data_IF_171162547541
#
_entry.id   IF_171162547541
#
_cell.length_a   1.000
_cell.length_b   1.000
_cell.length_c   1.000
_cell.angle_alpha   90.00
_cell.angle_beta   90.00
_cell.angle_gamma   90.00
#
_symmetry.space_group_name_H-M   'P 1'
#
loop_
_entity.id
_entity.type
_entity.pdbx_description
1 polymer ?
#
# COMPACT_ATOMS: atom_id res chain seq x y z
N UNK A 1 -19.98 27.82 24.52
CA UNK A 1 -20.02 28.04 23.11
C UNK A 1 -18.74 27.33 22.12
N UNK A 2 -19.09 27.23 20.75
CA UNK A 2 -18.21 25.96 20.01
C UNK A 2 -17.02 26.67 19.46
N UNK A 3 -15.85 27.23 19.97
CA UNK A 3 -14.92 27.40 19.22
C UNK A 3 -14.06 26.64 18.72
N UNK A 4 -13.75 26.03 17.35
CA UNK A 4 -13.07 25.56 17.07
C UNK A 4 -12.76 24.83 15.52
N UNK A 5 -13.89 25.78 15.41
CA UNK A 5 -13.71 25.14 13.36
C UNK A 5 -14.01 25.97 12.09
N UNK A 6 -12.83 27.12 12.75
CA UNK A 6 -12.84 28.61 11.72
C UNK A 6 -11.37 27.92 11.02
N UNK A 7 -10.47 27.10 11.11
CA UNK A 7 -9.62 26.74 10.46
C UNK A 7 -9.42 25.55 9.44
N UNK A 8 -10.18 24.94 9.33
CA UNK A 8 -10.32 23.46 8.65
C UNK A 8 -11.37 23.56 7.51
N UNK A 9 -10.98 24.82 6.62
CA UNK A 9 -11.57 25.24 5.72
C UNK A 9 -10.39 26.10 4.79
N UNK A 10 -9.63 25.55 4.34
CA UNK A 10 -9.26 25.62 2.64
C UNK A 10 -8.38 24.54 2.20
N UNK A 11 -9.26 23.56 1.32
CA UNK A 11 -8.40 22.49 0.25
C UNK A 11 -7.24 23.03 0.03
N UNK A 12 -6.15 22.81 0.69
CA UNK A 12 -4.78 23.63 -0.33
C UNK A 12 -4.76 22.39 -1.25
N UNK A 13 -4.47 22.77 -2.51
CA UNK A 13 -4.26 22.32 -3.49
C UNK A 13 -2.91 21.08 -3.60
N UNK A 14 -2.07 22.30 -2.84
CA UNK A 14 -0.32 22.42 -2.01
C UNK A 14 -0.20 20.87 -1.20
N UNK A 15 -0.81 21.01 -0.24
CA UNK A 15 -1.24 19.77 0.48
C UNK A 15 -1.97 19.35 1.39
N UNK A 16 -3.22 18.99 0.62
CA UNK A 16 -4.82 18.43 0.99
C UNK A 16 -4.85 17.39 -0.43
N UNK A 17 -4.83 16.36 -0.20
CA UNK A 17 -4.97 14.96 -1.50
C UNK A 17 -4.44 15.16 -2.30
N UNK A 18 -3.04 15.23 -2.83
CA UNK A 18 -2.22 14.51 -4.02
C UNK A 18 -3.48 13.47 -4.55
N UNK A 19 -3.78 14.13 -5.92
CA UNK A 19 -5.20 13.36 -6.81
C UNK A 19 -3.89 12.50 -7.32
N UNK A 20 -4.04 11.15 -6.88
CA UNK A 20 -3.18 10.05 -7.88
C UNK A 20 -2.73 10.49 -9.16
N UNK A 21 -2.22 11.04 -10.09
CA UNK A 21 -2.38 11.41 -10.82
C UNK A 21 -1.76 9.62 -11.99
N UNK A 22 -2.86 8.52 -11.80
CA UNK A 22 -2.75 7.86 -12.97
C UNK A 22 -2.80 8.01 -14.35
N UNK A 23 -1.81 6.93 -15.07
CA UNK A 23 -2.29 7.35 -16.88
C UNK A 23 -3.65 6.70 -16.69
N UNK A 24 -4.37 7.50 -17.35
CA UNK A 24 -5.76 6.97 -17.75
C UNK A 24 -6.18 5.67 -18.55
N UNK A 25 -5.01 5.10 -19.35
CA UNK A 25 -5.09 4.12 -19.69
C UNK A 25 -4.80 2.80 -18.94
N UNK A 26 -4.38 2.64 -17.42
CA UNK A 26 -3.94 1.64 -16.98
C UNK A 26 -4.75 1.18 -15.68
N UNK A 27 -4.93 -0.13 -15.59
CA UNK A 27 -5.52 -0.02 -13.83
C UNK A 27 -4.81 0.41 -12.52
N UNK A 28 -5.65 0.72 -11.32
CA UNK A 28 -4.77 0.62 -10.09
C UNK A 28 -3.24 -0.29 -9.76
N UNK A 29 -4.09 -1.63 -10.00
CA UNK A 29 -3.41 -2.65 -9.83
C UNK A 29 -1.88 -2.67 -11.01
N UNK A 30 -2.44 -2.34 -12.18
CA UNK A 30 -1.24 -2.91 -13.37
C UNK A 30 -0.36 -1.30 -12.42
N UNK A 31 -0.93 -0.53 -12.18
CA UNK A 31 0.06 0.77 -11.83
C UNK A 31 0.95 0.31 -10.73
N UNK A 32 0.54 0.18 -10.16
CA UNK A 32 1.33 -0.48 -8.75
C UNK A 32 2.32 -1.28 -8.76
N UNK A 33 1.71 -2.60 -9.72
CA UNK A 33 2.72 -3.30 -10.65
C UNK A 33 4.44 -2.80 -11.27
N UNK A 34 4.17 -1.25 -11.84
CA UNK A 34 4.96 -0.36 -12.98
C UNK A 34 5.73 0.36 -11.46
N UNK A 35 5.15 0.80 -10.64
CA UNK A 35 5.76 1.47 -9.77
C UNK A 35 6.21 0.70 -9.02
N UNK A 36 6.22 -0.95 -8.49
CA UNK A 36 7.34 -1.77 -8.05
C UNK A 36 8.67 -1.90 -8.49
N UNK A 37 8.30 -2.05 -10.12
CA UNK A 37 9.16 -2.44 -10.88
C UNK A 37 10.11 -1.46 -11.39
N UNK A 38 10.13 0.01 -11.33
CA UNK A 38 10.41 1.03 -11.06
C UNK A 38 11.79 1.57 -9.98
N UNK A 39 11.44 0.61 -9.03
CA UNK A 39 11.68 0.70 -7.79
C UNK A 39 13.29 0.03 -7.44
N UNK A 40 14.42 0.39 -6.89
CA UNK A 40 15.73 -0.45 -6.49
C UNK A 40 15.14 -2.03 -5.98
N UNK A 41 15.65 -2.92 -6.02
CA UNK A 41 15.13 -3.95 -6.03
C UNK A 41 15.11 -4.54 -4.49
N UNK A 42 15.60 -3.72 -3.49
CA UNK A 42 15.53 -4.58 -1.94
C UNK A 42 14.28 -3.38 -1.75
N UNK A 43 14.01 -2.15 -1.98
CA UNK A 43 13.04 -1.59 -1.37
C UNK A 43 11.76 -2.27 -2.62
N UNK A 44 11.69 -2.76 -3.50
CA UNK A 44 11.05 -2.95 -4.02
C UNK A 44 10.20 -4.62 -3.68
N UNK A 45 11.65 -5.64 -3.29
CA UNK A 45 11.15 -6.63 -2.32
C UNK A 45 10.29 -6.70 -1.51
N UNK A 46 10.58 -5.10 -0.40
CA UNK A 46 10.07 -5.19 1.35
C UNK A 46 8.65 -4.38 0.73
N UNK A 47 8.26 -3.76 -0.05
CA UNK A 47 6.84 -3.40 -0.68
C UNK A 47 6.18 -4.34 -1.12
N UNK A 48 6.96 -5.45 -1.91
CA UNK A 48 6.23 -7.33 -2.42
C UNK A 48 6.05 -7.66 -1.28
N UNK A 49 6.99 -7.43 0.09
CA UNK A 49 6.69 -8.72 1.07
C UNK A 49 5.25 -7.94 1.72
N UNK A 50 5.20 -6.21 2.08
CA UNK A 50 3.89 -6.08 2.92
C UNK A 50 3.19 -6.21 2.45
N UNK A 51 2.71 -6.13 0.78
CA UNK A 51 1.62 -6.25 -0.07
C UNK A 51 1.55 -7.67 -0.52
N UNK A 52 1.96 -8.38 -0.15
CA UNK A 52 1.66 -9.99 -0.30
C UNK A 52 0.51 -10.41 1.75
N UNK A 53 1.40 -9.79 2.36
CA UNK A 53 1.10 -9.99 3.94
C UNK A 53 -0.95 -9.23 3.85
N UNK A 54 -0.78 -8.24 3.11
CA UNK A 54 -2.02 -7.57 3.21
C UNK A 54 -2.95 -8.03 1.91
N UNK A 55 -2.84 -8.81 0.88
CA UNK A 55 -3.60 -9.35 -0.28
C UNK A 55 -3.93 -10.58 1.12
N UNK A 56 -3.17 -11.38 1.38
CA UNK A 56 -3.35 -13.00 2.02
C UNK A 56 -4.31 -12.85 3.21
N UNK A 57 -3.94 -11.37 4.08
CA UNK A 57 -4.89 -11.59 5.19
C UNK A 57 -6.04 -11.12 4.49
N UNK A 58 -6.91 -10.37 3.27
CA UNK A 58 -8.12 -10.14 2.63
C UNK A 58 -8.59 -11.28 2.53
N UNK A 59 -7.50 -12.32 1.74
CA UNK A 59 -7.77 -13.58 0.90
C UNK A 59 -8.42 -14.62 2.08
N UNK A 60 -7.44 -14.29 3.27
CA UNK A 60 -7.97 -15.51 4.87
C UNK A 60 -9.81 -15.19 5.26
N UNK A 61 -10.05 -13.89 4.88
CA UNK A 61 -11.57 -13.24 5.67
C UNK A 61 -12.50 -13.37 4.66
N UNK A 62 -12.06 -13.93 3.51
CA UNK A 62 -12.90 -14.09 1.92
C UNK A 62 -13.21 -12.85 1.09
N UNK A 63 -12.11 -12.10 0.97
CA UNK A 63 -11.84 -11.41 -0.05
C UNK A 63 -10.67 -11.65 -0.80
N UNK A 64 -11.09 -12.68 -2.02
CA UNK A 64 -10.20 -13.24 -2.98
C UNK A 64 -9.13 -12.11 -3.45
N UNK A 65 -9.85 -11.35 -4.08
CA UNK A 65 -8.95 -10.12 -4.82
C UNK A 65 -9.51 -9.17 -3.91
N UNK A 66 -8.63 -7.61 -4.30
CA UNK A 66 -9.14 -6.70 -3.50
C UNK A 66 -9.52 -5.68 -4.92
N UNK A 67 -10.49 -4.59 -4.76
CA UNK A 67 -10.99 -4.17 -6.22
C UNK A 67 -10.00 -2.78 -6.10
N UNK A 68 -9.99 -2.59 -7.54
CA UNK A 68 -8.93 -1.45 -8.21
C UNK A 68 -9.03 0.13 -7.41
N UNK A 69 -10.35 0.55 -7.03
CA UNK A 69 -10.78 1.55 -6.19
C UNK A 69 -12.13 1.27 -5.50
N UNK A 70 -11.79 1.75 -4.11
CA UNK A 70 -13.78 1.83 -3.05
C UNK A 70 -13.62 3.36 -2.58
N UNK A 71 -15.00 3.33 -2.13
CA UNK A 71 -15.32 4.69 -1.38
C UNK A 71 -14.91 4.88 -0.32
N UNK A 72 -14.14 5.58 -0.26
CA UNK A 72 -13.29 6.34 1.39
C UNK A 72 -11.69 6.22 1.30
N UNK A 73 -11.95 5.21 0.23
CA UNK A 73 -10.01 4.54 0.33
C UNK A 73 -8.51 4.66 0.65
N UNK A 74 -9.17 6.80 0.32
CA UNK A 74 -8.08 7.24 0.67
C UNK A 74 -8.11 7.98 2.00
N UNK A 75 -9.09 8.20 2.49
CA UNK A 75 -9.74 7.88 4.02
C UNK A 75 -8.44 7.66 5.47
N UNK A 76 -8.82 7.91 6.56
CA UNK A 76 -7.95 7.66 7.81
C UNK A 76 -8.53 5.94 7.72
N UNK A 77 -9.25 5.17 7.48
CA UNK A 77 -9.98 4.07 7.61
C UNK A 77 -9.26 3.20 6.71
N UNK A 78 -8.53 2.11 7.36
CA UNK A 78 -8.41 1.14 6.57
C UNK A 78 -9.37 0.42 5.75
N UNK A 79 -9.21 0.79 4.39
CA UNK A 79 -10.40 0.10 3.03
C UNK A 79 -9.33 -0.15 1.82
N UNK A 80 -9.75 -1.58 1.83
CA UNK A 80 -8.38 -2.64 0.65
C UNK A 80 -9.23 -2.34 -0.57
N UNK A 81 -7.84 -1.16 -1.03
CA UNK A 81 -8.44 -0.76 -2.65
C UNK A 81 -6.38 -1.11 -3.01
N UNK A 82 -6.44 -1.34 -4.58
CA UNK A 82 -4.97 -1.27 -5.39
C UNK A 82 -4.33 0.10 -5.45
N UNK A 83 -5.59 1.38 -5.31
CA UNK A 83 -5.47 3.05 -5.45
C UNK A 83 -4.75 3.20 -3.59
N UNK A 84 -5.16 2.50 -2.85
CA UNK A 84 -4.35 3.04 -1.59
C UNK A 84 -3.52 2.36 -1.71
N UNK A 85 -3.15 0.89 -2.15
CA UNK A 85 -1.67 0.53 -1.94
C UNK A 85 -0.75 1.66 -2.95
N UNK A 86 -0.96 2.40 -3.65
CA UNK A 86 0.01 2.74 -4.94
C UNK A 86 -0.13 4.34 -4.15
N UNK A 87 -0.77 4.77 -3.56
CA UNK A 87 -0.60 5.93 -2.68
C UNK A 87 0.39 5.72 -1.74
N UNK A 88 0.47 4.53 -1.19
CA UNK A 88 1.81 4.42 -0.01
C UNK A 88 2.96 3.38 -0.87
N UNK A 89 3.05 3.57 -2.30
CA UNK A 89 4.12 3.18 -2.79
C UNK A 89 4.73 5.03 -3.39
N UNK A 90 4.00 5.67 -3.90
CA UNK A 90 4.07 6.86 -3.58
C UNK A 90 4.54 8.09 -3.31
N UNK A 91 3.93 7.81 -1.79
CA UNK A 91 4.66 8.72 -0.90
C UNK A 91 5.83 8.07 -0.71
N UNK A 92 6.13 7.19 -0.78
CA UNK A 92 7.46 6.26 -0.31
C UNK A 92 7.31 5.62 0.90
N UNK A 93 6.04 5.49 1.77
CA UNK A 93 5.83 4.82 2.72
C UNK A 93 6.05 3.81 3.10
N UNK A 94 7.27 4.17 3.56
CA UNK A 94 7.94 2.56 3.83
C UNK A 94 7.69 1.65 4.94
N UNK A 95 7.29 2.18 5.91
CA UNK A 95 6.31 1.04 7.22
C UNK A 95 5.43 0.33 6.70
N UNK A 96 4.16 1.26 5.64
CA UNK A 96 3.39 0.85 5.15
C UNK A 96 2.19 1.09 6.57
N UNK A 97 2.26 2.02 7.34
CA UNK A 97 1.37 2.27 8.54
C UNK A 97 -0.17 2.43 7.96
N UNK A 98 -0.54 2.84 6.68
CA UNK A 98 -1.20 3.43 5.85
C UNK A 98 -2.24 1.89 5.66
N UNK A 99 -1.71 1.03 5.88
CA UNK A 99 -2.00 -0.78 5.11
C UNK A 99 -1.92 -1.24 6.57
N UNK A 100 -2.01 -0.52 7.59
CA UNK A 100 -2.20 -1.30 9.01
C UNK A 100 -0.81 -1.94 9.94
N UNK A 101 0.13 -1.71 8.51
CA UNK A 101 1.70 -2.10 9.61
C UNK A 101 2.67 -1.50 10.52
N UNK A 102 3.03 -2.08 11.25
CA UNK A 102 3.86 -1.17 12.41
C UNK A 102 5.30 -1.42 12.02
N UNK A 103 6.19 -0.35 12.02
CA UNK A 103 7.91 -0.30 12.03
C UNK A 103 8.30 -1.77 12.37
N UNK A 104 8.89 -2.47 11.69
CA UNK A 104 10.21 -3.29 12.57
C UNK A 104 11.15 -2.86 13.58
N UNK A 105 11.33 -3.76 14.59
CA UNK A 105 13.08 -3.30 15.06
C UNK A 105 13.81 -3.96 14.07
N UNK A 106 15.04 -3.16 13.66
CA UNK A 106 15.90 -3.37 12.60
C UNK A 106 16.65 -4.71 13.12
N UNK A 107 16.94 -5.08 14.33
CA UNK A 107 17.20 -6.28 14.56
C UNK A 107 16.46 -7.82 14.12
N UNK A 108 15.55 -7.27 13.94
CA UNK A 108 14.15 -8.21 13.58
C UNK A 108 13.97 -8.47 12.63
N UNK A 109 14.61 -7.07 10.99
CA UNK A 109 13.66 -7.00 9.92
C UNK A 109 14.32 -8.55 8.92
N UNK A 110 15.53 -8.85 8.76
CA UNK A 110 16.10 -9.55 8.05
C UNK A 110 15.17 -10.77 8.21
N UNK A 111 15.32 -11.15 9.55
CA UNK A 111 14.14 -12.78 9.78
C UNK A 111 12.98 -12.28 9.44
N UNK A 112 12.31 -11.58 9.33
CA UNK A 112 11.23 -11.06 8.90
C UNK A 112 11.16 -11.29 7.52
N UNK A 113 11.80 -10.53 6.82
CA UNK A 113 12.05 -10.31 5.50
C UNK A 113 12.05 -11.82 4.71
N UNK A 114 13.20 -12.90 5.27
CA UNK A 114 13.07 -14.03 4.78
C UNK A 114 11.91 -14.95 4.94
N UNK A 115 11.19 -15.07 6.30
CA UNK A 115 10.04 -15.65 6.49
C UNK A 115 9.02 -15.35 5.96
N UNK A 116 8.78 -13.66 5.35
CA UNK A 116 7.90 -13.39 4.35
C UNK A 116 8.42 -13.53 3.40
N UNK A 117 9.34 -13.81 2.53
CA UNK A 117 9.52 -14.18 1.59
C UNK A 117 9.48 -15.79 0.96
N UNK A 118 9.77 -16.59 1.92
CA UNK A 118 9.49 -17.86 2.07
C UNK A 118 7.46 -17.99 1.92
N UNK A 119 7.16 -17.52 2.69
CA UNK A 119 5.68 -17.58 2.50
C UNK A 119 4.97 -17.22 1.12
N UNK A 120 5.92 -16.09 0.64
CA UNK A 120 4.96 -15.55 -0.57
C UNK A 120 5.26 -16.47 -1.61
N UNK A 121 6.09 -17.28 -1.45
CA UNK A 121 6.41 -18.97 -2.50
C UNK A 121 5.31 -19.70 -2.24
N UNK A 122 4.81 -19.94 -0.86
CA UNK A 122 4.04 -21.28 -0.81
C UNK A 122 2.78 -20.49 -1.15
N UNK A 123 2.66 -18.62 -0.70
CA UNK A 123 1.14 -18.33 -1.56
C UNK A 123 1.09 -18.10 -2.80
N UNK A 124 2.41 -18.34 -3.36
CA UNK A 124 1.94 -17.82 -4.81
C UNK A 124 2.13 -16.17 -5.12
N UNK A 125 1.67 -15.38 -4.57
CA UNK A 125 1.64 -13.95 -4.64
C UNK A 125 2.66 -13.12 -4.52
N UNK A 126 2.71 -12.63 -6.00
CA UNK A 126 3.58 -11.51 -6.60
C UNK A 126 5.08 -12.23 -6.52
N UNK A 127 5.21 -13.15 -6.51
CA UNK A 127 6.26 -14.08 -6.89
C UNK A 127 7.37 -13.76 -7.64
N UNK A 128 8.81 -12.37 -7.79
CA UNK A 128 9.36 -12.30 -9.03
C UNK A 128 9.52 -13.77 -9.84
N UNK A 129 8.94 -13.73 -10.97
CA UNK A 129 9.07 -14.54 -11.98
C UNK A 129 10.61 -13.38 -12.26
N UNK A 130 11.45 -14.53 -12.27
CA UNK A 130 13.05 -14.98 -12.55
C UNK A 130 12.93 -14.80 -14.21
#
# INVERSE_FOLDING_TARGET
MRSGGIYAGHDNHFYGHRKILKPDHLGWREYAMLLLDSMPQNTAEHYRNKIAVYLHWYQKRGMNDIPDTQEGDIGAKDIPSWRRICKVLLNNDYWCPALSFSPNKPKHYQRYSDRVKAKRKEWGILCNNE
#
